data_IF_278555517842
#
_entry.id   IF_278555517842
#
_cell.length_a   1.000
_cell.length_b   1.000
_cell.length_c   1.000
_cell.angle_alpha   90.00
_cell.angle_beta   90.00
_cell.angle_gamma   90.00
#
_symmetry.space_group_name_H-M   'P 1'
#
loop_
_entity.id
_entity.type
_entity.pdbx_description
1 polymer ?
#
# COMPACT_ATOMS: atom_id res chain seq x y z
N UNK A 1 -3.91 -2.72 -16.45
CA UNK A 1 -4.71 -2.99 -14.77
C UNK A 1 -3.26 -2.19 -13.95
N UNK A 2 -4.02 -1.87 -13.03
CA UNK A 2 -3.70 -0.88 -12.47
C UNK A 2 -2.49 -1.02 -11.35
N UNK A 3 -1.40 -1.61 -11.56
CA UNK A 3 -0.55 -1.58 -10.90
C UNK A 3 -0.49 -3.01 -10.10
N UNK A 4 -1.94 -3.75 -10.09
CA UNK A 4 -2.04 -4.97 -8.74
C UNK A 4 -1.56 -6.28 -9.26
N UNK A 5 -0.14 -6.74 -8.19
CA UNK A 5 0.36 -8.04 -8.45
C UNK A 5 -0.59 -8.76 -8.01
N UNK A 6 -1.01 -9.97 -9.33
CA UNK A 6 -1.60 -11.43 -8.68
C UNK A 6 -0.74 -12.86 -8.60
N UNK A 7 -1.26 -13.69 -7.69
CA UNK A 7 -0.01 -14.96 -7.28
C UNK A 7 -0.51 -15.44 -9.10
N UNK A 8 0.61 -16.33 -9.61
CA UNK A 8 -0.03 -17.21 -10.56
C UNK A 8 1.14 -18.62 -10.56
N UNK A 9 0.57 -19.51 -10.86
CA UNK A 9 1.45 -20.57 -11.20
C UNK A 9 2.82 -21.02 -11.77
N UNK A 10 2.25 -19.94 -13.33
CA UNK A 10 3.09 -19.96 -14.77
C UNK A 10 4.04 -18.90 -14.67
N UNK A 11 5.34 -19.02 -14.90
CA UNK A 11 6.02 -18.18 -15.01
C UNK A 11 5.83 -17.05 -15.77
N UNK A 12 6.08 -15.63 -15.16
CA UNK A 12 5.40 -14.46 -15.77
C UNK A 12 5.85 -13.16 -15.21
N UNK A 13 6.08 -12.29 -16.31
CA UNK A 13 7.28 -10.89 -15.82
C UNK A 13 6.43 -10.32 -14.75
N UNK A 14 7.30 -9.80 -14.31
CA UNK A 14 6.65 -8.18 -13.49
C UNK A 14 7.35 -6.97 -13.29
N UNK A 15 6.35 -6.41 -14.23
CA UNK A 15 6.31 -5.05 -14.77
C UNK A 15 7.03 -4.21 -14.13
N UNK A 16 5.86 -3.31 -13.03
CA UNK A 16 6.93 -3.06 -11.70
C UNK A 16 8.65 -3.45 -10.96
N UNK A 17 8.94 -4.53 -11.61
CA UNK A 17 10.33 -5.00 -11.19
C UNK A 17 11.10 -4.76 -12.17
N UNK A 18 10.64 -4.68 -13.50
CA UNK A 18 11.59 -4.79 -14.67
C UNK A 18 12.04 -6.35 -14.98
N UNK A 19 10.92 -7.12 -14.68
CA UNK A 19 12.02 -8.91 -14.64
C UNK A 19 11.30 -9.62 -15.46
N UNK A 20 11.60 -10.62 -15.85
CA UNK A 20 11.25 -11.42 -17.04
C UNK A 20 10.30 -12.54 -16.19
N UNK A 21 11.28 -12.85 -14.87
CA UNK A 21 10.25 -13.69 -14.55
C UNK A 21 10.53 -14.03 -12.92
N UNK A 22 9.38 -13.47 -11.61
CA UNK A 22 9.44 -13.08 -10.26
C UNK A 22 9.38 -14.06 -9.32
N UNK A 23 9.48 -14.73 -8.43
CA UNK A 23 8.91 -15.29 -7.35
C UNK A 23 8.73 -15.14 -6.30
N UNK A 24 8.27 -15.38 -4.97
CA UNK A 24 8.60 -14.62 -3.71
C UNK A 24 9.18 -16.31 -2.82
N UNK A 25 10.28 -16.03 -2.63
CA UNK A 25 11.21 -17.48 -1.93
C UNK A 25 11.78 -16.78 -0.61
N UNK A 26 12.05 -15.82 -0.24
CA UNK A 26 12.82 -14.85 0.82
C UNK A 26 12.02 -14.85 2.37
N UNK A 27 11.00 -15.22 2.41
CA UNK A 27 10.46 -15.07 4.17
C UNK A 27 9.38 -16.26 4.04
N UNK A 28 9.69 -17.28 3.90
CA UNK A 28 8.67 -18.92 4.47
C UNK A 28 8.40 -18.70 5.49
N UNK A 29 8.80 -17.78 6.42
CA UNK A 29 8.34 -17.83 8.07
C UNK A 29 7.18 -16.77 8.38
N UNK A 30 7.25 -16.36 7.32
CA UNK A 30 5.99 -14.90 7.40
C UNK A 30 5.12 -14.70 6.34
N UNK A 31 5.24 -15.59 5.00
CA UNK A 31 4.48 -15.77 3.98
C UNK A 31 4.38 -16.72 3.74
N UNK A 32 2.80 -17.35 3.39
CA UNK A 32 2.83 -18.80 3.20
C UNK A 32 3.28 -19.21 1.31
N UNK A 33 3.17 -18.23 0.54
CA UNK A 33 3.85 -18.58 -0.72
C UNK A 33 5.23 -18.80 -0.42
N UNK A 34 5.76 -18.38 0.35
CA UNK A 34 7.28 -18.02 0.06
C UNK A 34 7.53 -19.83 0.85
N UNK A 35 6.59 -20.68 1.67
CA UNK A 35 7.13 -21.62 2.49
C UNK A 35 6.66 -22.93 1.13
N UNK A 36 5.75 -22.58 0.32
CA UNK A 36 5.04 -23.18 -0.85
C UNK A 36 6.18 -23.72 -1.71
N UNK A 37 7.14 -22.27 -2.09
CA UNK A 37 8.60 -22.24 -2.71
C UNK A 37 9.36 -22.66 -2.29
N UNK A 38 9.44 -23.15 -0.77
CA UNK A 38 10.84 -23.65 -0.22
C UNK A 38 10.93 -25.12 -0.64
N UNK A 39 9.22 -25.68 -0.44
CA UNK A 39 8.86 -27.10 -0.38
C UNK A 39 9.48 -27.35 -1.68
N UNK A 40 8.75 -26.59 -3.16
CA UNK A 40 9.06 -27.02 -4.33
C UNK A 40 10.49 -26.95 -5.01
N UNK A 41 11.59 -26.21 -3.99
CA UNK A 41 13.04 -26.32 -4.23
C UNK A 41 13.55 -27.14 -3.76
N UNK A 42 13.25 -27.48 -2.52
CA UNK A 42 13.49 -28.32 -1.58
C UNK A 42 13.40 -29.73 -2.46
N UNK A 43 12.37 -30.22 -2.91
CA UNK A 43 11.91 -31.23 -4.13
C UNK A 43 12.86 -31.35 -5.15
N UNK A 44 13.37 -30.17 -5.88
CA UNK A 44 13.92 -29.81 -6.96
C UNK A 44 15.71 -30.10 -6.74
N UNK A 45 15.80 -29.89 -5.58
CA UNK A 45 17.43 -29.79 -5.31
C UNK A 45 17.55 -31.14 -4.69
N UNK A 46 16.61 -32.17 -4.67
CA UNK A 46 16.72 -33.34 -3.86
C UNK A 46 16.41 -34.65 -5.05
N UNK A 47 16.20 -33.78 -6.08
CA UNK A 47 16.06 -34.78 -7.44
C UNK A 47 14.32 -35.60 -7.29
N UNK A 48 13.75 -35.15 -6.19
CA UNK A 48 12.33 -35.82 -6.07
C UNK A 48 11.06 -35.11 -6.63
N UNK A 49 9.82 -35.91 -6.35
CA UNK A 49 8.81 -35.46 -7.75
C UNK A 49 8.46 -33.60 -6.79
N UNK A 50 8.10 -33.01 -7.34
CA UNK A 50 7.61 -31.89 -6.73
C UNK A 50 6.58 -32.10 -5.83
N UNK A 51 6.74 -31.50 -4.69
CA UNK A 51 6.14 -31.46 -3.54
C UNK A 51 4.25 -30.85 -4.21
N UNK A 52 4.39 -30.14 -5.06
CA UNK A 52 3.07 -29.94 -5.48
C UNK A 52 3.29 -29.74 -7.39
N UNK A 53 2.84 -31.25 -7.49
CA UNK A 53 2.24 -30.84 -9.10
C UNK A 53 2.34 -30.00 -10.10
N UNK A 54 2.42 -30.00 -11.50
CA UNK A 54 1.63 -29.21 -12.27
C UNK A 54 -0.02 -29.39 -11.94
N UNK A 55 -0.54 -28.49 -12.29
CA UNK A 55 -2.19 -28.48 -12.27
C UNK A 55 -2.71 -28.85 -11.06
N UNK A 56 -2.02 -28.75 -10.09
CA UNK A 56 -2.87 -29.75 -9.13
C UNK A 56 -3.84 -29.15 -7.92
N UNK A 57 -4.82 -29.89 -7.96
CA UNK A 57 -6.22 -29.12 -7.19
C UNK A 57 -5.06 -27.87 -5.61
N UNK A 58 -4.47 -28.87 -5.39
CA UNK A 58 -4.20 -28.58 -3.61
C UNK A 58 -2.94 -27.26 -4.08
N UNK A 59 -2.19 -27.16 -5.05
CA UNK A 59 -0.78 -25.94 -5.51
C UNK A 59 -2.46 -25.17 -5.71
N UNK A 60 -3.56 -25.44 -6.36
CA UNK A 60 -4.47 -23.58 -6.75
C UNK A 60 -5.44 -23.60 -5.36
N UNK A 61 -5.64 -24.45 -4.34
CA UNK A 61 -6.71 -24.19 -3.00
C UNK A 61 -5.70 -23.88 -2.67
N UNK A 62 -4.28 -23.66 -2.18
CA UNK A 62 -3.61 -22.99 -1.11
C UNK A 62 -3.00 -21.32 -1.40
N UNK A 63 -3.23 -21.48 -3.28
CA UNK A 63 -3.48 -19.95 -3.75
C UNK A 63 -4.20 -19.58 -3.46
N UNK A 64 -5.55 -19.91 -3.52
CA UNK A 64 -7.07 -19.16 -3.19
C UNK A 64 -6.79 -18.41 -1.66
N UNK A 65 -6.87 -19.56 -1.17
CA UNK A 65 -6.63 -19.48 0.20
C UNK A 65 -5.33 -18.00 0.95
N UNK A 66 -4.33 -18.44 0.25
CA UNK A 66 -3.51 -17.32 0.27
C UNK A 66 -3.76 -16.19 -0.30
N UNK A 67 -4.59 -15.56 -1.08
CA UNK A 67 -5.39 -14.56 -1.84
C UNK A 67 -6.24 -13.62 -0.84
N UNK A 68 -7.51 -14.80 -0.69
CA UNK A 68 -8.00 -14.20 0.48
C UNK A 68 -7.73 -14.13 2.05
N UNK A 69 -6.79 -14.94 2.61
CA UNK A 69 -6.40 -14.57 3.70
C UNK A 69 -5.58 -13.27 3.52
N UNK A 70 -4.85 -12.70 2.86
CA UNK A 70 -3.38 -12.02 2.31
C UNK A 70 -4.25 -10.31 2.10
N UNK A 71 -5.53 -10.63 1.18
CA UNK A 71 -6.12 -9.65 1.15
C UNK A 71 -7.02 -8.93 2.46
N UNK A 72 -7.71 -9.87 3.46
CA UNK A 72 -8.05 -9.63 4.45
C UNK A 72 -7.40 -9.05 5.29
N UNK A 73 -6.22 -9.39 5.51
CA UNK A 73 -4.92 -8.67 6.26
C UNK A 73 -4.67 -7.72 5.81
N UNK A 74 -4.29 -7.39 4.53
CA UNK A 74 -4.13 -5.77 4.47
C UNK A 74 -5.50 -4.75 4.30
N UNK A 75 -6.04 -5.33 4.18
CA UNK A 75 -7.70 -4.66 4.65
C UNK A 75 -7.70 -3.85 6.10
N UNK A 76 -7.25 -4.80 7.14
CA UNK A 76 -7.38 -4.92 8.36
C UNK A 76 -6.10 -3.78 9.05
N UNK A 77 -5.08 -4.26 8.19
CA UNK A 77 -3.44 -3.44 8.16
C UNK A 77 -3.75 -1.95 8.10
N UNK A 78 -4.59 -1.62 6.68
CA UNK A 78 -5.28 -0.34 6.30
C UNK A 78 -5.40 0.61 7.18
N UNK A 79 -6.95 -0.20 7.71
CA UNK A 79 -7.52 0.34 8.53
C UNK A 79 -7.20 0.58 9.92
N UNK A 80 -6.48 -0.22 10.68
CA UNK A 80 -5.45 -0.15 11.73
C UNK A 80 -4.70 1.28 11.77
N UNK A 81 -3.54 0.95 10.40
CA UNK A 81 -2.80 2.09 10.73
C UNK A 81 -3.46 3.29 10.51
N UNK A 82 -4.60 3.46 9.87
CA UNK A 82 -5.33 4.87 9.71
C UNK A 82 -6.04 5.54 10.79
N UNK A 83 -6.41 4.30 11.96
CA UNK A 83 -6.66 4.40 13.62
C UNK A 83 -5.69 5.06 13.84
N UNK A 84 -4.77 4.53 13.84
CA UNK A 84 -3.46 5.13 14.74
C UNK A 84 -2.92 6.27 14.06
N UNK A 85 -2.94 7.01 12.67
CA UNK A 85 -2.45 8.10 12.47
C UNK A 85 -3.79 8.95 13.41
N UNK A 86 -5.28 8.93 13.32
CA UNK A 86 -5.85 9.18 13.50
C UNK A 86 -6.28 9.53 15.12
N UNK A 87 -5.60 8.78 16.18
CA UNK A 87 -5.27 8.58 17.35
C UNK A 87 -3.92 9.80 17.82
N UNK A 88 -2.99 9.19 16.91
CA UNK A 88 -1.87 10.32 17.21
C UNK A 88 -2.02 11.78 16.73
N UNK A 89 -2.43 12.32 16.66
CA UNK A 89 -3.60 13.38 15.96
C UNK A 89 -4.09 13.96 17.24
N UNK A 90 -4.79 13.03 17.96
CA UNK A 90 -5.44 13.34 19.32
C UNK A 90 -4.73 13.39 20.50
N UNK A 91 -3.83 12.51 20.27
CA UNK A 91 -3.01 12.44 21.35
C UNK A 91 -1.71 13.67 21.54
N UNK A 92 -1.41 14.38 20.43
CA UNK A 92 -0.33 15.16 20.18
C UNK A 92 -0.67 16.87 20.32
N UNK A 93 -2.37 16.74 19.96
CA UNK A 93 -3.16 17.97 20.08
C UNK A 93 -2.51 18.54 18.75
N UNK A 94 -2.66 18.06 17.70
CA UNK A 94 -2.15 18.91 16.65
C UNK A 94 -3.50 19.38 16.10
N UNK A 95 -3.48 20.57 15.85
CA UNK A 95 -4.53 21.15 15.48
C UNK A 95 -4.28 21.95 13.58
N UNK A 96 -3.11 21.90 13.39
CA UNK A 96 -2.52 22.68 12.20
C UNK A 96 -1.21 21.20 11.74
N UNK A 97 -1.30 21.32 10.01
CA UNK A 97 -0.19 19.98 9.74
C UNK A 97 -0.53 20.39 8.02
N UNK A 98 0.87 20.08 7.76
CA UNK A 98 1.21 20.13 6.19
C UNK A 98 1.08 19.31 5.54
N UNK A 99 0.63 19.03 4.06
CA UNK A 99 0.08 18.04 3.30
C UNK A 99 0.73 18.52 1.67
N UNK A 100 0.72 16.88 1.24
CA UNK A 100 0.99 17.26 -0.39
C UNK A 100 -0.40 17.34 -0.99
N UNK A 101 -0.49 17.87 -2.14
CA UNK A 101 -1.70 17.52 -3.06
C UNK A 101 -1.18 16.45 -3.83
N UNK A 102 -2.09 15.48 -3.94
CA UNK A 102 -1.95 14.26 -5.10
C UNK A 102 -2.63 13.82 -5.93
N UNK A 103 -4.39 14.57 -5.92
CA UNK A 103 -4.64 14.55 -6.74
C UNK A 103 -6.42 15.19 -6.67
N UNK A 104 -6.25 16.34 -7.42
CA UNK A 104 -8.24 16.67 -7.72
C UNK A 104 -8.25 17.17 -5.97
N UNK A 105 -9.16 16.81 -5.06
CA UNK A 105 -8.99 17.43 -3.57
C UNK A 105 -8.21 16.16 -2.76
N UNK A 106 -7.68 15.33 -3.40
CA UNK A 106 -7.23 14.28 -1.99
C UNK A 106 -6.05 14.83 -2.17
N UNK A 107 -5.39 14.84 -0.86
CA UNK A 107 -3.85 15.07 0.15
C UNK A 107 -3.49 14.12 0.95
N UNK A 108 -2.65 13.63 0.69
CA UNK A 108 -1.59 12.77 1.31
C UNK A 108 -0.78 13.75 2.87
N UNK A 109 -0.72 13.40 3.87
CA UNK A 109 -0.58 14.18 5.20
C UNK A 109 1.08 13.88 5.25
N UNK A 110 2.01 15.33 5.27
CA UNK A 110 3.45 14.85 4.88
C UNK A 110 4.13 14.14 6.05
N UNK A 111 3.82 14.21 7.66
CA UNK A 111 4.25 13.47 8.57
C UNK A 111 3.61 11.76 8.94
N UNK A 112 2.33 11.90 8.01
CA UNK A 112 1.92 10.71 8.39
C UNK A 112 1.22 9.75 7.49
N UNK A 113 1.27 8.33 7.09
CA UNK A 113 0.53 7.88 5.95
C UNK A 113 -1.02 8.04 6.21
N UNK A 114 -1.32 8.63 5.59
CA UNK A 114 -2.76 9.36 5.87
C UNK A 114 -2.94 9.63 4.81
N UNK A 115 -4.00 9.95 4.10
CA UNK A 115 -4.62 10.47 2.67
C UNK A 115 -6.30 10.51 2.79
N UNK A 116 -6.45 11.88 2.96
CA UNK A 116 -7.83 12.25 3.07
C UNK A 116 -7.99 12.88 1.90
N UNK A 117 -9.65 13.55 1.72
CA UNK A 117 -10.14 14.65 1.04
C UNK A 117 -10.38 15.87 1.83
N UNK A 118 -10.03 17.04 0.93
CA UNK A 118 -10.10 18.42 1.93
C UNK A 118 -10.92 19.58 0.80
N UNK A 119 -12.42 19.29 1.51
CA UNK A 119 -13.28 19.76 0.43
C UNK A 119 -13.58 21.30 -0.03
N UNK A 120 -12.52 21.99 0.65
CA UNK A 120 -11.90 23.39 0.97
C UNK A 120 -10.88 23.87 -0.04
N UNK A 121 -10.10 22.80 -0.58
CA UNK A 121 -8.65 23.02 -1.45
C UNK A 121 -9.12 23.34 -2.52
N UNK A 122 -9.12 24.64 -3.19
CA UNK A 122 -9.39 25.01 -4.28
C UNK A 122 -8.56 24.29 -5.09
N UNK A 123 -8.97 24.33 -6.74
CA UNK A 123 -8.28 23.78 -7.63
C UNK A 123 -6.73 23.80 -7.95
N UNK A 124 -5.79 23.25 -7.48
CA UNK A 124 -4.48 23.33 -7.61
C UNK A 124 -3.64 21.93 -7.96
N UNK A 125 -2.62 21.83 -8.62
CA UNK A 125 -1.82 20.68 -9.20
C UNK A 125 -1.55 20.18 -8.31
N UNK A 126 -1.09 18.42 -8.93
CA UNK A 126 -0.61 18.07 -7.56
C UNK A 126 0.98 18.00 -7.56
N UNK A 127 1.23 17.72 -6.28
CA UNK A 127 2.75 17.86 -5.84
C UNK A 127 2.73 19.11 -5.15
N UNK A 128 2.00 20.51 -5.19
CA UNK A 128 1.93 21.75 -3.90
C UNK A 128 1.57 20.73 -2.67
N UNK A 129 2.47 21.62 -2.42
CA UNK A 129 2.09 22.03 -0.14
C UNK A 129 1.59 22.96 0.26
N UNK A 130 0.58 22.54 1.21
CA UNK A 130 -0.57 22.74 1.88
C UNK A 130 -0.40 22.96 3.31
N UNK A 131 -0.98 24.15 3.76
CA UNK A 131 -1.07 24.10 5.20
C UNK A 131 -3.08 23.65 5.62
N UNK A 132 -3.13 22.91 6.31
CA UNK A 132 -4.54 22.29 6.48
C UNK A 132 -4.93 22.61 8.19
N UNK A 133 -5.88 23.47 8.62
CA UNK A 133 -6.87 22.98 10.09
C UNK A 133 -7.21 21.82 10.30
N UNK A 134 -6.94 21.09 11.66
CA UNK A 134 -7.39 19.76 11.63
C UNK A 134 -8.95 20.50 12.44
N UNK A 135 -10.23 19.47 12.09
CA UNK A 135 -11.26 20.09 11.97
C UNK A 135 -11.86 19.23 12.71
N UNK A 136 -11.78 18.11 12.72
CA UNK A 136 -12.56 16.88 13.55
C UNK A 136 -11.64 15.91 12.50
N UNK A 137 -11.62 14.99 14.40
CA UNK A 137 -11.05 13.31 14.18
C UNK A 137 -12.20 12.37 14.53
N UNK A 138 -12.06 11.47 13.80
CA UNK A 138 -13.65 10.77 13.93
C UNK A 138 -12.96 9.14 14.04
N UNK A 139 -12.00 8.63 15.00
CA UNK A 139 -11.55 6.92 14.96
C UNK A 139 -12.39 6.17 14.86
N UNK A 140 -13.84 6.25 14.90
CA UNK A 140 -14.92 4.95 14.46
C UNK A 140 -14.63 5.51 13.04
N UNK A 141 -15.32 6.12 12.40
CA UNK A 141 -15.69 6.38 11.32
C UNK A 141 -14.48 6.09 10.42
N UNK A 142 -13.12 6.71 11.08
CA UNK A 142 -11.60 6.65 10.49
C UNK A 142 -11.44 7.65 9.24
N UNK A 143 -12.32 9.34 9.80
CA UNK A 143 -12.41 9.80 8.83
C UNK A 143 -11.84 11.38 9.75
N UNK A 144 -11.10 12.23 8.92
CA UNK A 144 -10.34 13.46 9.10
C UNK A 144 -11.01 14.35 8.44
N UNK A 145 -11.40 15.75 8.80
CA UNK A 145 -12.09 16.93 8.12
C UNK A 145 -11.00 17.82 8.43
N UNK A 146 -10.42 17.98 7.39
CA UNK A 146 -9.44 19.57 7.52
C UNK A 146 -10.04 20.88 6.81
N UNK A 147 -9.52 21.82 7.06
CA UNK A 147 -9.88 22.70 6.54
C UNK A 147 -8.29 23.93 5.77
N UNK A 148 -8.35 23.72 4.21
CA UNK A 148 -7.51 24.74 3.76
C UNK A 148 -7.22 25.76 4.60
N UNK A 149 -5.89 26.31 4.87
CA UNK A 149 -5.75 27.22 5.56
C UNK A 149 -4.83 28.29 3.69
N UNK A 150 -3.81 27.58 3.37
CA UNK A 150 -2.97 28.12 2.22
C UNK A 150 -1.74 27.25 1.68
N UNK A 151 -1.27 27.76 1.01
CA UNK A 151 -0.08 27.54 0.37
C UNK A 151 1.06 27.63 1.32
N UNK A 152 2.11 25.84 1.45
CA UNK A 152 2.98 26.01 2.34
C UNK A 152 4.33 26.41 1.54
N UNK A 153 4.81 28.28 1.81
CA UNK A 153 5.56 28.49 0.83
C UNK A 153 7.14 28.44 1.49
N UNK A 154 7.21 27.58 2.77
CA UNK A 154 8.20 27.40 3.38
C UNK A 154 9.29 26.28 2.98
N UNK A 155 8.82 25.54 1.90
CA UNK A 155 9.93 24.93 1.43
C UNK A 155 9.06 24.64 -0.13
N UNK A 156 9.60 25.61 -0.89
CA UNK A 156 9.02 24.98 -2.56
C UNK A 156 10.41 25.19 -3.15
N UNK A 157 11.22 23.83 -2.81
CA UNK A 157 12.04 23.15 -3.47
C UNK A 157 11.88 21.63 -3.76
N UNK A 158 11.76 20.71 -4.69
CA UNK A 158 12.57 19.64 -5.27
C UNK A 158 11.24 18.19 -4.55
N UNK A 159 10.65 18.13 -4.95
CA UNK A 159 10.03 16.88 -5.15
C UNK A 159 9.40 16.35 -6.86
N UNK A 160 9.74 16.39 -7.43
CA UNK A 160 9.87 15.91 -8.78
C UNK A 160 8.54 14.87 -8.67
N UNK A 161 7.52 14.67 -9.14
CA UNK A 161 7.10 13.43 -8.70
C UNK A 161 7.30 12.79 -10.28
N UNK A 162 7.97 11.97 -10.28
CA UNK A 162 8.22 10.84 -11.49
C UNK A 162 6.90 10.08 -11.38
N UNK A 163 6.04 10.81 -12.33
CA UNK A 163 5.34 9.66 -13.58
C UNK A 163 5.82 8.67 -13.43
N UNK A 164 4.94 7.35 -12.38
CA UNK A 164 5.35 6.17 -12.80
C UNK A 164 5.06 5.63 -14.00
N UNK A 165 5.33 5.52 -15.47
CA UNK A 165 5.21 5.41 -16.49
C UNK A 165 6.09 3.71 -16.49
N UNK A 166 5.03 2.76 -17.08
CA UNK A 166 5.38 1.52 -16.84
C UNK A 166 5.28 0.30 -15.92
#
# INVERSE_FOLDING_TARGET
>A
NGGKVYMTTKAEGHQGLGVAQYAWCTSPLRRAVDLINQRQLIAAVQMTAPTYPPESDEIVGHMRNFDQTYNAYNEFQTRMERYWCLQYLIQENIQEMSATVWRENLVRLDDLPYITKVHSLPEMAAGKRVKLEVKKVDTLLMELECKFLGVDEDKTDSVAIEEDQV
#
